data_IF_176079982763
#
_entry.id   IF_176079982763
#
_cell.length_a   1.000
_cell.length_b   1.000
_cell.length_c   1.000
_cell.angle_alpha   90.00
_cell.angle_beta   90.00
_cell.angle_gamma   90.00
#
_symmetry.space_group_name_H-M   'P 1'
#
loop_
_entity.id
_entity.type
_entity.pdbx_description
1 polymer ?
#
# COMPACT_ATOMS: atom_id res chain seq x y z
N UNK A 1 -22.57 -13.12 51.63
CA UNK A 1 -21.01 -12.84 51.48
C UNK A 1 -21.13 -13.22 49.88
N UNK A 2 -20.93 -11.51 48.87
CA UNK A 2 -20.73 -11.42 47.60
C UNK A 2 -19.51 -11.26 46.84
N UNK A 3 -20.43 -12.70 45.98
CA UNK A 3 -19.11 -12.75 44.57
C UNK A 3 -18.83 -11.77 44.12
N UNK A 4 -17.81 -11.24 43.57
CA UNK A 4 -17.32 -10.50 42.70
C UNK A 4 -16.68 -11.29 41.80
N UNK A 5 -17.29 -10.68 41.09
CA UNK A 5 -17.20 -11.31 39.62
C UNK A 5 -15.69 -10.64 38.69
N UNK A 6 -15.23 -11.38 38.26
CA UNK A 6 -13.85 -10.70 37.55
C UNK A 6 -14.60 -10.75 36.21
N UNK A 7 -14.62 -9.33 35.46
CA UNK A 7 -14.99 -8.94 34.57
C UNK A 7 -13.54 -8.87 33.91
N UNK A 8 -13.13 -10.16 32.85
CA UNK A 8 -12.15 -10.48 32.13
C UNK A 8 -12.56 -9.66 30.75
N UNK A 9 -11.89 -8.32 31.04
CA UNK A 9 -12.34 -7.41 29.83
C UNK A 9 -11.54 -8.45 28.46
N UNK A 10 -12.14 -8.69 27.24
CA UNK A 10 -11.64 -8.92 26.16
C UNK A 10 -10.94 -7.45 25.43
N UNK A 11 -9.72 -7.38 25.79
CA UNK A 11 -8.86 -6.54 25.01
C UNK A 11 -9.18 -6.45 23.60
N UNK A 12 -9.51 -5.60 22.86
CA UNK A 12 -10.03 -6.41 21.65
C UNK A 12 -8.63 -6.17 20.10
N UNK A 13 -8.55 -7.31 19.96
CA UNK A 13 -7.39 -7.58 19.23
C UNK A 13 -7.11 -6.88 18.52
N UNK A 14 -7.71 -6.48 17.57
CA UNK A 14 -7.75 -5.79 16.13
C UNK A 14 -7.32 -4.88 16.38
N UNK A 15 -7.07 -3.43 17.31
CA UNK A 15 -5.88 -3.04 17.32
C UNK A 15 -4.48 -2.77 17.11
N UNK A 16 -4.17 -4.09 16.86
CA UNK A 16 -2.86 -4.40 16.77
C UNK A 16 -2.21 -4.98 15.43
N UNK A 17 -3.46 -5.26 14.97
CA UNK A 17 -3.21 -5.53 13.16
C UNK A 17 -2.74 -4.63 12.49
N UNK A 18 -3.22 -3.21 12.66
CA UNK A 18 -3.17 -2.61 11.50
C UNK A 18 -2.65 -0.87 12.27
N UNK A 19 -1.81 -0.14 11.13
CA UNK A 19 -1.14 0.92 11.65
C UNK A 19 -1.47 1.71 10.20
N UNK A 20 -1.47 3.06 11.28
CA UNK A 20 -1.50 4.21 10.30
C UNK A 20 -0.08 4.47 9.30
N UNK A 21 -0.93 4.34 7.79
CA UNK A 21 0.20 4.34 6.56
C UNK A 21 -0.25 5.22 5.73
N UNK A 22 0.92 6.13 4.92
CA UNK A 22 0.42 6.93 3.79
C UNK A 22 0.33 5.43 2.59
N UNK A 23 -0.13 5.64 1.39
CA UNK A 23 0.13 5.08 0.21
C UNK A 23 0.53 5.07 -1.01
N UNK A 24 1.36 4.82 -1.53
CA UNK A 24 1.91 5.23 -2.61
C UNK A 24 1.68 4.13 -3.69
N UNK A 25 1.71 4.40 -4.83
CA UNK A 25 1.27 3.76 -6.32
C UNK A 25 3.13 3.65 -6.70
N UNK A 26 3.58 2.74 -7.09
CA UNK A 26 4.86 2.27 -8.00
C UNK A 26 4.38 1.72 -9.45
N UNK A 27 4.76 1.67 -10.22
CA UNK A 27 4.97 0.91 -11.63
C UNK A 27 5.88 0.88 -11.97
N UNK A 28 5.98 -0.68 -12.32
CA UNK A 28 7.20 -0.69 -13.34
C UNK A 28 6.71 -1.95 -13.96
N UNK A 29 5.51 -1.53 -14.75
CA UNK A 29 5.04 -2.04 -16.04
C UNK A 29 4.33 -0.70 -16.62
N UNK A 30 4.16 -0.85 -18.42
CA UNK A 30 3.36 0.15 -19.22
C UNK A 30 2.44 0.33 -19.19
N UNK A 31 1.50 -0.12 -18.36
CA UNK A 31 0.32 0.19 -18.44
C UNK A 31 -0.22 1.39 -17.70
N UNK A 32 -0.92 2.04 -18.14
CA UNK A 32 -1.50 3.10 -17.11
C UNK A 32 -2.52 2.61 -16.19
N UNK A 33 -2.37 3.39 -14.84
CA UNK A 33 -3.28 2.71 -13.66
C UNK A 33 -4.17 4.22 -13.11
N UNK A 34 -5.13 4.28 -13.92
CA UNK A 34 -5.86 5.89 -13.78
C UNK A 34 -6.45 5.88 -12.15
N UNK A 35 -6.84 4.66 -11.49
CA UNK A 35 -6.84 4.25 -10.30
C UNK A 35 -6.44 3.10 -9.56
N UNK A 36 -6.39 2.94 -7.92
CA UNK A 36 -6.49 1.64 -7.44
C UNK A 36 -7.01 1.99 -6.21
N UNK A 37 -7.65 1.17 -5.54
CA UNK A 37 -8.53 0.91 -4.27
C UNK A 37 -7.50 0.06 -3.67
N UNK A 38 -7.62 0.19 -2.27
CA UNK A 38 -7.24 -1.01 -0.88
C UNK A 38 -8.73 -1.31 -0.23
N UNK A 39 -8.54 -2.79 0.02
CA UNK A 39 -10.02 -3.48 0.26
C UNK A 39 -9.22 -3.93 1.29
N UNK A 40 -9.71 -4.11 2.43
CA UNK A 40 -9.72 -5.12 3.62
C UNK A 40 -9.43 -6.91 3.04
N UNK A 41 -9.08 -7.64 3.47
CA UNK A 41 -9.41 -9.01 3.28
C UNK A 41 -10.86 -9.57 3.03
N UNK A 42 -11.81 -8.77 3.48
CA UNK A 42 -13.16 -9.45 3.83
C UNK A 42 -13.59 -8.30 2.69
N UNK A 43 -12.89 -7.69 1.52
CA UNK A 43 -13.36 -7.16 0.62
C UNK A 43 -13.80 -5.72 1.10
N UNK A 44 -14.00 -5.07 1.99
CA UNK A 44 -14.40 -3.84 2.57
C UNK A 44 -13.42 -2.85 2.07
N UNK A 45 -14.25 -1.57 1.58
CA UNK A 45 -13.48 -0.47 1.21
C UNK A 45 -12.61 0.01 2.14
N UNK A 46 -11.51 0.13 2.41
CA UNK A 46 -10.89 1.11 3.01
C UNK A 46 -10.80 2.71 3.24
N UNK A 47 -11.12 2.67 2.11
CA UNK A 47 -11.13 4.62 1.75
C UNK A 47 -9.77 4.67 0.91
N UNK A 48 -8.96 3.95 0.96
CA UNK A 48 -7.72 3.84 0.40
C UNK A 48 -7.64 3.57 -1.11
N UNK A 49 -6.00 4.25 -1.57
CA UNK A 49 -6.00 3.66 -2.86
C UNK A 49 -4.98 4.83 -3.37
N UNK A 50 -4.59 4.72 -4.64
CA UNK A 50 -4.04 6.27 -5.20
C UNK A 50 -4.46 5.94 -6.84
N UNK A 51 -4.48 7.32 -7.41
CA UNK A 51 -4.80 7.74 -8.74
C UNK A 51 -3.31 8.24 -9.73
N UNK A 52 -4.02 8.02 -11.09
CA UNK A 52 -2.71 8.81 -12.15
C UNK A 52 -1.25 8.13 -11.71
N UNK A 53 -0.99 6.62 -11.47
CA UNK A 53 0.04 5.98 -11.63
C UNK A 53 0.78 5.84 -12.89
N UNK A 54 1.58 6.48 -12.95
CA UNK A 54 2.15 6.83 -14.28
C UNK A 54 2.99 5.17 -14.90
N UNK A 55 2.47 5.06 -16.49
CA UNK A 55 3.78 4.24 -16.93
C UNK A 55 5.01 4.32 -16.48
N UNK A 56 5.45 3.37 -16.57
CA UNK A 56 7.20 3.08 -16.03
C UNK A 56 8.25 3.90 -16.77
N UNK A 57 7.48 4.36 -18.13
CA UNK A 57 8.44 5.11 -19.51
C UNK A 57 7.95 6.64 -18.93
N UNK A 58 7.23 6.73 -18.22
CA UNK A 58 6.80 8.32 -17.93
C UNK A 58 7.14 8.47 -16.71
N UNK A 59 7.73 7.72 -15.76
CA UNK A 59 8.05 7.75 -14.16
C UNK A 59 7.60 6.81 -13.45
N UNK A 60 6.49 5.92 -13.34
CA UNK A 60 5.79 4.92 -12.54
C UNK A 60 5.51 5.36 -11.37
N UNK A 61 5.43 6.83 -11.07
CA UNK A 61 4.70 6.95 -9.48
C UNK A 61 3.15 7.33 -9.79
N UNK A 62 2.51 7.24 -8.84
CA UNK A 62 1.34 7.77 -8.54
C UNK A 62 1.48 9.01 -7.63
N UNK A 63 0.35 10.43 -7.87
CA UNK A 63 0.52 11.09 -6.70
C UNK A 63 0.15 10.87 -5.21
N UNK A 64 0.79 11.15 -4.11
CA UNK A 64 0.30 11.22 -2.72
C UNK A 64 -0.57 11.02 -2.28
N UNK A 65 -1.09 9.91 -1.31
CA UNK A 65 -3.11 10.09 -1.08
C UNK A 65 -2.25 9.70 0.52
N UNK A 66 -2.94 10.66 1.20
CA UNK A 66 -2.66 10.71 3.00
C UNK A 66 -3.74 9.43 3.66
N UNK A 67 -3.26 9.48 4.88
CA UNK A 67 -3.20 8.29 5.19
C UNK A 67 -4.02 7.30 6.06
N UNK A 68 -4.14 6.64 6.37
CA UNK A 68 -5.25 5.18 6.37
C UNK A 68 -4.58 4.11 7.88
N UNK A 69 -5.64 3.47 8.23
CA UNK A 69 -5.43 1.79 8.31
C UNK A 69 -4.91 0.67 8.12
N UNK A 70 -3.41 0.34 7.33
CA UNK A 70 -3.40 -1.15 6.84
C UNK A 70 -2.90 -2.00 7.55
N UNK A 71 -3.20 -3.02 7.06
CA UNK A 71 -3.18 -4.32 7.52
C UNK A 71 -1.30 -4.43 8.18
N UNK A 72 -0.93 -5.21 9.33
CA UNK A 72 0.07 -5.27 9.24
C UNK A 72 1.38 -6.49 8.50
N UNK A 73 2.11 -6.20 7.96
CA UNK A 73 2.99 -7.50 7.50
C UNK A 73 3.05 -8.73 8.08
N UNK A 74 2.74 -9.58 7.13
CA UNK A 74 2.14 -10.68 7.08
C UNK A 74 0.41 -10.88 6.96
N UNK A 75 -0.31 -10.03 7.43
CA UNK A 75 -1.73 -10.02 6.50
C UNK A 75 -1.91 -9.99 5.18
N UNK A 76 -3.42 -10.24 4.93
CA UNK A 76 -3.38 -10.37 3.62
C UNK A 76 -4.46 -8.63 3.36
N UNK A 77 -4.32 -8.04 1.84
CA UNK A 77 -4.89 -6.88 1.75
C UNK A 77 -5.34 -7.43 0.05
N UNK A 78 -6.74 -6.44 -0.20
CA UNK A 78 -6.87 -6.83 -1.66
C UNK A 78 -6.26 -5.29 -2.57
N UNK A 79 -5.97 -5.54 -3.45
CA UNK A 79 -5.84 -4.42 -4.16
C UNK A 79 -6.72 -4.72 -5.53
N UNK A 80 -8.09 -3.53 -5.80
CA UNK A 80 -8.43 -3.30 -6.42
C UNK A 80 -7.90 -2.25 -8.27
N UNK A 81 -7.97 -2.39 -9.08
CA UNK A 81 -7.07 -1.38 -9.99
C UNK A 81 -7.46 -1.59 -10.91
N UNK A 82 -7.66 -0.66 -11.81
CA UNK A 82 -7.67 -0.13 -13.08
C UNK A 82 -7.02 0.05 -14.30
N UNK A 83 -6.98 -0.52 -15.42
CA UNK A 83 -5.66 -0.34 -16.43
C UNK A 83 -6.40 0.43 -17.64
N UNK A 84 -6.42 1.28 -18.29
CA UNK A 84 -6.41 2.60 -19.28
C UNK A 84 -6.26 3.58 -20.08
N UNK A 85 -6.60 3.88 -21.39
CA UNK A 85 -5.51 5.10 -21.88
C UNK A 85 -6.07 6.29 -21.30
N UNK A 86 -5.06 7.11 -21.16
CA UNK A 86 -5.82 8.72 -20.43
C UNK A 86 -7.14 9.35 -21.33
N UNK A 87 -7.18 8.97 -22.10
CA UNK A 87 -8.02 9.49 -23.48
C UNK A 87 -9.40 8.84 -23.71
N UNK A 88 -9.47 7.47 -22.79
CA UNK A 88 -10.32 6.40 -23.09
C UNK A 88 -11.29 6.74 -21.46
N UNK A 89 -12.60 6.89 -21.73
CA UNK A 89 -13.86 6.80 -20.66
C UNK A 89 -13.89 5.71 -19.96
N UNK A 90 -13.93 5.97 -18.38
CA UNK A 90 -14.08 4.24 -17.61
C UNK A 90 -14.51 3.55 -17.92
N UNK A 91 -15.72 3.63 -18.72
CA UNK A 91 -16.63 2.48 -19.42
C UNK A 91 -15.64 0.93 -20.34
N UNK A 92 -14.13 1.69 -20.51
CA UNK A 92 -13.68 1.14 -21.32
C UNK A 92 -12.34 0.45 -20.69
N UNK A 93 -11.89 0.85 -19.53
CA UNK A 93 -11.24 0.70 -18.34
C UNK A 93 -11.19 -0.90 -17.90
N UNK A 94 -10.16 -1.40 -17.97
CA UNK A 94 -10.23 -2.90 -17.75
C UNK A 94 -10.28 -3.08 -15.99
N UNK A 95 -10.69 -4.12 -15.55
CA UNK A 95 -10.56 -3.74 -14.00
C UNK A 95 -9.94 -5.19 -13.73
N UNK A 96 -9.07 -5.27 -12.42
CA UNK A 96 -8.07 -6.32 -12.02
C UNK A 96 -8.31 -6.49 -10.34
N UNK A 97 -8.29 -7.24 -9.74
CA UNK A 97 -8.53 -7.55 -8.10
C UNK A 97 -7.45 -8.65 -8.05
N UNK A 98 -6.73 -8.47 -6.71
CA UNK A 98 -5.90 -9.26 -6.45
C UNK A 98 -5.29 -9.45 -5.01
N UNK A 99 -5.55 -10.67 -4.47
CA UNK A 99 -5.62 -10.39 -2.77
C UNK A 99 -3.83 -10.73 -3.22
N UNK A 100 -3.13 -10.12 -2.18
CA UNK A 100 -1.58 -10.37 -1.64
C UNK A 100 -1.70 -9.81 -0.46
N UNK A 101 -0.39 -10.28 0.18
CA UNK A 101 -0.26 -10.43 1.59
C UNK A 101 1.24 -9.32 1.83
N UNK A 102 0.78 -8.43 2.92
CA UNK A 102 1.48 -7.55 2.92
C UNK A 102 2.85 -7.57 3.84
N UNK A 103 3.89 -7.08 2.88
CA UNK A 103 5.13 -6.96 3.11
C UNK A 103 5.90 -6.52 4.19
N UNK A 104 7.52 -6.38 4.28
CA UNK A 104 8.23 -5.07 5.24
C UNK A 104 7.50 -5.34 6.64
N UNK A 105 7.64 -4.17 7.09
CA UNK A 105 8.17 -3.35 8.28
C UNK A 105 6.81 -2.70 9.07
N UNK A 106 6.17 -2.34 9.84
CA UNK A 106 5.30 -1.25 10.43
C UNK A 106 6.33 -0.81 11.85
N UNK A 107 5.76 0.36 12.07
CA UNK A 107 5.62 0.75 13.72
C UNK A 107 4.64 1.66 14.31
N UNK A 108 4.53 1.21 15.27
CA UNK A 108 3.89 1.98 16.22
C UNK A 108 4.43 3.28 17.03
N UNK A 109 5.40 3.55 16.60
CA UNK A 109 6.64 4.53 17.22
C UNK A 109 5.73 5.62 16.40
N UNK A 110 5.01 6.60 16.95
CA UNK A 110 5.17 8.28 16.47
C UNK A 110 6.15 8.82 15.54
N UNK A 111 7.38 8.44 16.40
CA UNK A 111 8.72 9.58 15.56
C UNK A 111 8.52 8.96 13.71
N UNK A 112 7.86 7.85 13.79
CA UNK A 112 8.47 7.11 12.46
C UNK A 112 7.21 7.01 11.92
N UNK A 113 6.97 7.42 10.61
CA UNK A 113 6.00 7.37 9.25
C UNK A 113 5.84 5.44 8.59
N UNK A 114 4.71 5.25 8.86
CA UNK A 114 4.61 4.04 7.43
C UNK A 114 4.09 4.52 6.51
N UNK A 115 4.67 3.79 5.03
CA UNK A 115 3.87 3.98 4.29
C UNK A 115 4.03 2.66 3.55
N UNK A 116 2.80 2.42 2.73
CA UNK A 116 2.43 1.88 2.01
C UNK A 116 2.69 1.80 0.62
N UNK A 117 3.92 0.71 -0.02
CA UNK A 117 4.06 0.92 -1.60
C UNK A 117 3.41 -0.03 -1.78
N UNK A 118 1.96 0.26 -3.01
CA UNK A 118 1.69 -0.92 -4.36
C UNK A 118 2.15 -0.71 -5.01
N UNK A 119 2.86 -2.04 -5.85
CA UNK A 119 4.15 -1.89 -6.79
C UNK A 119 3.25 -2.98 -8.03
N UNK A 120 2.61 -2.02 -9.32
CA UNK A 120 2.45 -2.98 -10.49
C UNK A 120 3.25 -3.64 -11.27
N UNK A 121 3.20 -4.48 -11.61
CA UNK A 121 3.92 -5.16 -12.61
C UNK A 121 3.47 -5.31 -14.03
N UNK A 122 4.49 -6.16 -15.12
CA UNK A 122 4.23 -6.77 -16.23
C UNK A 122 3.48 -8.00 -16.02
N UNK A 123 1.92 -8.50 -16.44
CA UNK A 123 1.61 -9.48 -16.43
C UNK A 123 0.08 -9.51 -15.24
N UNK A 124 0.12 -7.85 -14.93
CA UNK A 124 -0.95 -7.65 -14.07
C UNK A 124 -1.01 -8.26 -12.94
N UNK A 125 0.67 -8.23 -12.21
CA UNK A 125 1.04 -8.84 -11.00
C UNK A 125 0.86 -7.69 -9.88
N UNK A 126 0.92 -7.54 -8.86
CA UNK A 126 1.06 -6.51 -7.58
C UNK A 126 1.59 -7.12 -6.67
N UNK A 127 2.12 -6.04 -5.96
CA UNK A 127 2.65 -5.92 -4.58
C UNK A 127 2.22 -5.31 -3.56
N UNK A 128 3.04 -5.32 -2.08
CA UNK A 128 2.09 -4.36 -1.07
C UNK A 128 3.71 -4.79 -0.32
N UNK A 129 3.68 -3.40 0.04
CA UNK A 129 4.89 -3.37 0.91
C UNK A 129 4.81 -2.48 2.07
N UNK A 130 4.74 -2.72 3.08
CA UNK A 130 4.65 -1.37 4.42
C UNK A 130 6.60 -0.87 4.79
N UNK A 131 6.73 0.00 4.78
CA UNK A 131 8.35 0.86 4.65
C UNK A 131 7.53 1.59 6.19
N UNK A 132 8.34 1.74 7.21
CA UNK A 132 8.62 2.37 8.54
C UNK A 132 10.13 3.41 8.23
N UNK A 133 9.87 4.85 8.21
CA UNK A 133 10.71 5.46 8.02
C UNK A 133 11.20 6.44 9.16
N UNK A 134 12.35 6.61 9.63
CA UNK A 134 12.47 7.65 10.83
C UNK A 134 12.45 9.01 10.21
N UNK A 135 11.41 9.47 10.87
CA UNK A 135 11.63 11.24 10.49
C UNK A 135 12.45 12.09 10.85
N UNK A 136 13.25 12.39 11.88
CA UNK A 136 14.05 12.30 12.55
C UNK A 136 15.54 12.58 11.38
N UNK A 137 16.57 13.90 12.19
CA UNK A 137 17.43 14.66 10.95
C UNK A 137 18.18 13.76 10.73
N UNK A 138 18.45 12.22 11.23
CA UNK A 138 19.40 11.52 11.14
C UNK A 138 18.56 10.57 9.94
N UNK A 139 17.89 10.50 9.52
CA UNK A 139 17.19 9.81 8.88
C UNK A 139 17.64 9.38 7.59
N UNK A 140 18.46 8.56 7.38
CA UNK A 140 19.10 7.87 5.49
C UNK A 140 17.76 7.28 4.77
N UNK A 141 18.28 7.29 3.45
CA UNK A 141 17.06 7.02 2.73
C UNK A 141 16.99 5.72 2.75
N UNK A 142 15.81 5.04 2.93
CA UNK A 142 15.65 4.08 2.94
C UNK A 142 16.06 3.11 1.81
N UNK A 143 17.41 1.60 1.85
CA UNK A 143 17.54 1.00 0.77
C UNK A 143 16.29 0.18 -0.04
N UNK A 144 15.18 0.20 0.70
CA UNK A 144 14.05 -0.65 -0.38
C UNK A 144 13.30 0.29 -0.95
N UNK A 145 13.39 1.86 -0.83
CA UNK A 145 12.68 2.53 -1.30
C UNK A 145 13.04 2.68 -2.60
N UNK A 146 11.75 2.80 -3.64
CA UNK A 146 12.06 2.20 -4.84
C UNK A 146 12.88 3.77 -5.46
N UNK A 147 13.45 3.19 -6.75
CA UNK A 147 14.79 4.16 -7.26
C UNK A 147 13.57 5.20 -7.64
N UNK A 148 12.69 4.68 -8.48
CA UNK A 148 11.86 5.41 -8.96
C UNK A 148 11.17 7.02 -8.28
N UNK A 149 11.43 6.82 -6.67
CA UNK A 149 11.43 7.99 -5.96
C UNK A 149 12.54 9.11 -5.87
N UNK A 150 13.26 8.23 -6.28
CA UNK A 150 15.17 9.27 -7.02
C UNK A 150 15.18 9.77 -8.32
N UNK A 151 13.97 9.66 -9.06
CA UNK A 151 13.74 10.20 -10.47
C UNK A 151 14.71 8.85 -11.52
N UNK A 152 15.11 7.61 -10.56
CA UNK A 152 15.64 6.40 -11.11
C UNK A 152 14.97 5.93 -12.36
N UNK A 153 15.24 5.27 -13.47
CA UNK A 153 14.23 4.65 -13.75
C UNK A 153 15.15 3.27 -13.90
N UNK A 154 15.20 2.34 -12.85
CA UNK A 154 15.57 0.83 -12.76
C UNK A 154 13.99 -0.16 -12.25
N UNK A 155 14.48 -0.55 -13.36
CA UNK A 155 13.56 -2.08 -13.33
C UNK A 155 13.60 -2.79 -11.79
N UNK A 156 12.85 -2.92 -11.18
CA UNK A 156 12.67 -3.65 -9.96
C UNK A 156 11.99 -5.22 -10.27
N UNK A 157 12.35 -6.18 -9.14
CA UNK A 157 11.95 -7.54 -9.63
C UNK A 157 10.84 -8.19 -8.56
N UNK A 158 10.06 -8.59 -8.91
CA UNK A 158 8.76 -8.85 -8.22
C UNK A 158 9.48 -10.18 -6.89
N UNK A 159 9.53 -9.91 -5.52
CA UNK A 159 10.43 -10.25 -4.66
C UNK A 159 11.38 -10.73 -4.12
N UNK A 160 11.90 -9.32 -4.69
CA UNK A 160 13.05 -8.19 -4.02
C UNK A 160 13.02 -7.72 -3.03
#
# INVERSE_FOLDING_TARGET
>A
MGTVGLLYGCVSTKSNEYVTASVYGVNYSEDYVPDFSILTESGEQTGMGGSRVQEFSKGGLSGLMCCAPIPKPGRSLIVSWHIGDRKEGEANWKSFRKTVVVRGEASNDPDKMNSLVVRFFPGYEVEAELMCESTGPDAGPSPRLDQLFYGRRVMRRMGG
#
